data_IF_526456962636
#
_entry.id   IF_526456962636
#
_cell.length_a   1.000
_cell.length_b   1.000
_cell.length_c   1.000
_cell.angle_alpha   90.00
_cell.angle_beta   90.00
_cell.angle_gamma   90.00
#
_symmetry.space_group_name_H-M   'P 1'
#
loop_
_entity.id
_entity.type
_entity.pdbx_description
1 polymer ?
#
# COMPACT_ATOMS: atom_id res chain seq x y z
N UNK A 1 -8.86 10.27 5.29
CA UNK A 1 -8.25 8.69 5.32
C UNK A 1 -6.87 8.55 5.43
N UNK A 2 -6.76 7.71 6.71
CA UNK A 2 -5.31 6.73 6.73
C UNK A 2 -5.40 5.89 6.21
N UNK A 3 -3.88 5.59 5.77
CA UNK A 3 -3.62 4.03 5.49
C UNK A 3 -4.08 2.88 5.65
N UNK A 4 -4.40 3.03 7.11
CA UNK A 4 -4.32 1.77 8.09
C UNK A 4 -5.84 1.71 7.27
N UNK A 5 -6.95 2.63 7.29
CA UNK A 5 -8.33 2.83 6.97
C UNK A 5 -8.67 2.08 5.81
N UNK A 6 -7.73 2.51 4.80
CA UNK A 6 -7.74 2.15 3.37
C UNK A 6 -7.74 0.68 3.14
N UNK A 7 -6.80 0.35 4.06
CA UNK A 7 -6.19 -1.15 3.91
C UNK A 7 -7.69 -2.18 4.49
N UNK A 8 -8.04 -1.33 5.62
CA UNK A 8 -9.06 -2.31 6.43
C UNK A 8 -9.97 -2.65 5.43
N UNK A 9 -10.81 -1.27 4.73
CA UNK A 9 -11.82 -1.30 3.30
C UNK A 9 -11.41 -2.15 2.42
N UNK A 10 -10.22 -2.17 1.91
CA UNK A 10 -9.91 -3.27 0.86
C UNK A 10 -10.16 -4.47 1.03
N UNK A 11 -9.62 -5.25 2.51
CA UNK A 11 -10.27 -6.86 2.92
C UNK A 11 -11.24 -6.59 3.17
N UNK A 12 -12.17 -5.69 3.65
CA UNK A 12 -13.52 -6.02 3.96
C UNK A 12 -14.20 -6.22 2.30
N UNK A 13 -13.78 -5.20 1.25
CA UNK A 13 -14.41 -5.27 0.26
C UNK A 13 -13.75 -6.90 -0.75
N UNK A 14 -13.02 -7.28 0.22
CA UNK A 14 -12.15 -8.89 -0.28
C UNK A 14 -12.63 -9.74 0.19
N UNK A 15 -13.12 -9.56 1.78
CA UNK A 15 -14.08 -10.57 1.84
C UNK A 15 -15.28 -10.76 1.60
N UNK A 16 -16.16 -9.59 0.88
CA UNK A 16 -17.98 -9.67 0.65
C UNK A 16 -17.09 -10.13 -0.97
N UNK A 17 -16.19 -10.03 -1.49
CA UNK A 17 -15.96 -10.79 -2.63
C UNK A 17 -15.43 -12.08 -2.83
N UNK A 18 -15.74 -12.88 -1.50
CA UNK A 18 -15.31 -13.94 -1.85
C UNK A 18 -16.21 -14.82 -1.12
N UNK A 19 -17.59 -13.59 -0.18
CA UNK A 19 -18.91 -14.57 0.23
C UNK A 19 -19.97 -14.52 -0.60
N UNK A 20 -20.46 -13.02 -1.35
CA UNK A 20 -21.66 -12.90 -1.60
C UNK A 20 -21.15 -12.47 -3.21
N UNK A 21 -19.88 -12.34 -3.49
CA UNK A 21 -19.43 -11.38 -4.54
C UNK A 21 -19.31 -9.74 -4.66
N UNK A 22 -18.51 -9.08 -5.54
CA UNK A 22 -19.03 -7.62 -5.40
C UNK A 22 -19.39 -7.25 -6.58
N UNK A 23 -20.47 -5.87 -6.56
CA UNK A 23 -20.56 -5.50 -7.31
C UNK A 23 -19.52 -4.83 -8.03
N UNK A 24 -20.29 -4.04 -9.44
CA UNK A 24 -19.27 -3.54 -10.22
C UNK A 24 -18.92 -1.74 -9.51
N UNK A 25 -19.76 -1.35 -8.65
CA UNK A 25 -19.40 -0.25 -7.92
C UNK A 25 -18.48 -0.29 -7.17
N UNK A 26 -18.56 -1.66 -6.09
CA UNK A 26 -17.60 -2.05 -4.85
C UNK A 26 -16.58 -2.62 -5.75
N UNK A 27 -16.20 -2.93 -6.87
CA UNK A 27 -14.92 -3.49 -7.43
C UNK A 27 -14.58 -2.53 -8.06
N UNK A 28 -15.15 -1.00 -8.71
CA UNK A 28 -14.23 -0.24 -8.87
C UNK A 28 -13.74 0.96 -8.02
N UNK A 29 -14.09 0.59 -6.52
CA UNK A 29 -13.82 1.46 -5.08
C UNK A 29 -12.52 0.96 -5.12
N UNK A 30 -12.62 -0.87 -5.08
CA UNK A 30 -11.16 -1.80 -4.51
C UNK A 30 -10.40 -0.99 -5.24
N UNK A 31 -10.90 -1.11 -6.63
CA UNK A 31 -9.52 -0.77 -8.08
C UNK A 31 -8.83 0.81 -7.12
N UNK A 32 -9.70 1.53 -6.96
CA UNK A 32 -9.15 3.03 -7.04
C UNK A 32 -8.46 3.04 -5.45
N UNK A 33 -8.99 2.11 -4.31
CA UNK A 33 -8.23 2.17 -3.03
C UNK A 33 -7.12 1.58 -3.05
N UNK A 34 -6.42 0.13 -4.01
CA UNK A 34 -5.35 -0.23 -4.23
C UNK A 34 -4.44 0.42 -4.91
N UNK A 35 -4.97 1.16 -5.89
CA UNK A 35 -4.14 1.90 -6.60
C UNK A 35 -3.72 3.36 -6.04
N UNK A 36 -4.19 4.02 -4.94
CA UNK A 36 -4.17 4.78 -4.03
C UNK A 36 -2.86 4.29 -2.80
N UNK A 37 -3.39 2.76 -2.42
CA UNK A 37 -1.92 2.29 -2.03
C UNK A 37 -0.93 1.64 -2.14
N UNK A 38 -1.08 1.59 -3.81
CA UNK A 38 0.09 1.17 -4.31
C UNK A 38 1.32 2.21 -4.22
N UNK A 39 0.29 3.49 -4.73
CA UNK A 39 1.22 5.03 -4.94
C UNK A 39 2.39 5.17 -3.79
N UNK A 40 0.75 5.05 -2.85
CA UNK A 40 1.77 5.80 -1.41
C UNK A 40 2.81 4.75 -0.92
N UNK A 41 2.66 3.58 -1.11
CA UNK A 41 3.57 2.68 -0.49
C UNK A 41 4.93 2.73 -1.87
N UNK A 42 4.90 3.06 -3.02
CA UNK A 42 6.11 2.76 -3.86
C UNK A 42 6.46 4.61 -3.71
N UNK A 43 6.26 5.76 -3.11
CA UNK A 43 6.53 6.95 -2.47
C UNK A 43 7.21 6.72 -1.55
N UNK A 44 6.98 5.44 -0.61
CA UNK A 44 7.16 5.44 1.29
C UNK A 44 8.65 4.95 0.99
N UNK A 45 8.39 3.94 -0.73
CA UNK A 45 9.42 2.92 -0.61
C UNK A 45 10.86 3.68 -0.97
N UNK A 46 10.65 4.62 -1.89
CA UNK A 46 11.63 5.60 -2.83
C UNK A 46 12.46 6.17 -1.73
N UNK A 47 11.69 6.66 -0.66
CA UNK A 47 12.12 7.79 0.25
C UNK A 47 12.75 6.78 1.10
N UNK A 48 12.78 5.22 1.38
CA UNK A 48 13.05 4.90 2.30
C UNK A 48 15.09 4.17 1.70
N UNK A 49 14.33 3.70 0.52
CA UNK A 49 15.55 3.50 -0.44
C UNK A 49 16.42 4.54 -0.54
N UNK A 50 16.34 5.91 -1.02
CA UNK A 50 16.59 7.30 -0.75
C UNK A 50 17.48 7.76 0.65
N UNK A 51 16.91 6.90 1.22
CA UNK A 51 17.72 7.01 2.68
C UNK A 51 18.60 5.97 3.24
N UNK A 52 18.91 5.07 2.42
CA UNK A 52 19.93 4.09 2.53
C UNK A 52 21.35 4.91 1.95
N UNK A 53 21.73 5.36 3.26
CA UNK A 53 23.56 5.50 3.10
C UNK A 53 24.00 3.99 2.96
N UNK A 54 25.15 3.88 2.60
CA UNK A 54 26.58 2.95 2.05
C UNK A 54 27.04 3.73 3.29
N UNK A 55 26.35 3.04 4.28
CA UNK A 55 27.86 3.08 5.77
C UNK A 55 28.87 1.91 5.07
N UNK A 56 30.12 2.49 4.10
CA UNK A 56 31.29 2.31 3.91
C UNK A 56 32.12 2.34 5.43
N UNK A 57 31.75 1.25 6.03
CA UNK A 57 32.78 0.82 7.49
C UNK A 57 33.91 1.00 7.17
N UNK A 58 34.50 1.84 6.71
CA UNK A 58 36.04 2.06 7.11
C UNK A 58 35.90 3.61 6.96
N UNK A 59 36.82 4.65 8.41
CA UNK A 59 37.91 4.48 8.16
C UNK A 59 38.18 4.42 9.87
N UNK A 60 39.34 3.51 10.25
CA UNK A 60 40.91 4.09 11.07
C UNK A 60 40.28 3.47 12.44
N UNK A 61 41.06 2.45 13.07
CA UNK A 61 42.69 2.52 13.81
C UNK A 61 42.92 1.46 13.27
#
# INVERSE_FOLDING_TARGET
>A
MSMEETVRRINELSRKAKSVGLTESETEERTVLRQTYIEAMRASLRSQLDSIEFVDENPQQ
#
